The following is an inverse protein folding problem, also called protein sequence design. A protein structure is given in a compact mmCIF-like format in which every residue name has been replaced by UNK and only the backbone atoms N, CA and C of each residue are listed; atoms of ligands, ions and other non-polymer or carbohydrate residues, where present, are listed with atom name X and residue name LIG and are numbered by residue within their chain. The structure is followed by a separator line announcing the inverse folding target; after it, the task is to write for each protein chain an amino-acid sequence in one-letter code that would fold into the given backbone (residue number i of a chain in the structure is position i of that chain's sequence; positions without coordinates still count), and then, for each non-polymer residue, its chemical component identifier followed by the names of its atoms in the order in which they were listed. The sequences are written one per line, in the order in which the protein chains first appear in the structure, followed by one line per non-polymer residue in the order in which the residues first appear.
data_IF_307298864403
#
_entry.id   IF_307298864403
#
_cell.length_a   1.000
_cell.length_b   1.000
_cell.length_c   1.000
_cell.angle_alpha   90.00
_cell.angle_beta   90.00
_cell.angle_gamma   90.00
#
_symmetry.space_group_name_H-M   'P 1'
#
loop_
_entity.id
_entity.type
_entity.pdbx_description
1 polymer ?
#
# COMPACT_ATOMS: atom_id res chain seq x y z
N UNK A 1 0.19 7.42 -18.91
CA UNK A 1 0.69 6.55 -17.66
C UNK A 1 -0.71 6.93 -16.66
N UNK A 2 -1.33 6.34 -16.32
CA UNK A 2 -2.42 6.30 -15.32
C UNK A 2 -2.40 7.28 -14.18
N UNK A 3 -1.74 6.83 -13.03
CA UNK A 3 -1.48 7.46 -12.55
C UNK A 3 -1.36 9.02 -12.35
N UNK A 4 -0.47 9.53 -13.33
CA UNK A 4 -0.19 10.94 -13.81
C UNK A 4 -1.63 11.20 -13.98
N UNK A 5 -2.31 11.00 -15.40
CA UNK A 5 -3.44 11.59 -15.87
C UNK A 5 -4.42 11.74 -14.59
N UNK A 6 -4.26 10.87 -13.68
CA UNK A 6 -5.76 10.84 -12.91
C UNK A 6 -5.64 11.84 -11.54
N UNK A 7 -4.19 11.92 -11.04
CA UNK A 7 -3.84 12.33 -9.81
C UNK A 7 -2.76 13.49 -9.96
N UNK A 8 -2.42 13.70 -10.74
CA UNK A 8 -1.50 15.42 -11.21
C UNK A 8 -2.79 16.62 -11.31
N UNK A 9 -4.11 16.19 -12.28
CA UNK A 9 -4.96 17.39 -11.80
C UNK A 9 -5.71 17.45 -10.42
N UNK A 10 -5.09 16.73 -9.27
CA UNK A 10 -5.77 16.46 -8.28
C UNK A 10 -4.56 17.57 -7.13
N UNK A 11 -3.62 17.88 -7.36
CA UNK A 11 -2.53 18.62 -7.01
C UNK A 11 -2.75 19.92 -7.60
N UNK A 12 -3.68 20.51 -8.39
CA UNK A 12 -4.22 21.87 -8.40
C UNK A 12 -5.43 22.01 -7.78
N UNK A 13 -6.26 21.22 -7.05
CA UNK A 13 -7.10 21.41 -5.92
C UNK A 13 -7.38 20.39 -5.41
N UNK A 14 -6.45 20.54 -4.48
CA UNK A 14 -6.42 19.72 -2.95
C UNK A 14 -7.47 19.85 -1.85
N UNK A 15 -8.11 20.76 -2.32
CA UNK A 15 -9.58 20.57 -1.19
C UNK A 15 -10.46 19.87 -2.18
N UNK A 16 -10.84 20.03 -3.07
CA UNK A 16 -11.54 19.00 -3.91
C UNK A 16 -11.09 17.85 -3.95
N UNK A 17 -9.92 17.10 -3.83
CA UNK A 17 -9.23 15.69 -3.65
C UNK A 17 -9.43 15.32 -1.98
N UNK A 18 -9.58 16.21 -1.13
CA UNK A 18 -9.92 15.87 0.49
C UNK A 18 -11.30 15.40 0.79
N UNK A 19 -12.10 16.16 -0.01
CA UNK A 19 -13.79 15.82 -0.29
C UNK A 19 -13.96 14.25 -0.86
N UNK A 20 -13.08 14.30 -2.11
CA UNK A 20 -12.98 13.04 -2.55
C UNK A 20 -12.55 11.65 -1.94
N UNK A 21 -11.60 11.86 -1.27
CA UNK A 21 -10.90 10.83 -0.26
C UNK A 21 -11.62 10.54 0.92
N UNK A 22 -12.12 11.42 1.32
CA UNK A 22 -13.03 11.19 2.24
C UNK A 22 -14.20 10.44 2.43
N UNK A 23 -14.68 10.45 1.20
CA UNK A 23 -16.20 9.17 0.51
C UNK A 23 -14.98 8.01 0.72
N UNK A 24 -14.02 7.53 0.60
CA UNK A 24 -13.20 6.40 0.55
C UNK A 24 -12.64 5.98 1.27
N UNK A 25 -12.43 6.41 1.92
CA UNK A 25 -11.25 6.52 3.42
C UNK A 25 -12.15 6.48 5.00
N UNK A 26 -12.37 5.63 5.91
CA UNK A 26 -13.03 6.30 7.01
C UNK A 26 -11.71 7.00 8.24
N UNK A 27 -11.30 8.40 7.41
CA UNK A 27 -10.18 8.88 8.51
C UNK A 27 -10.51 9.87 8.72
N UNK A 28 -11.82 11.26 7.91
CA UNK A 28 -12.12 12.07 8.72
C UNK A 28 -10.75 13.22 8.34
N UNK A 29 -10.74 13.07 6.93
CA UNK A 29 -9.36 14.08 6.56
C UNK A 29 -9.88 15.42 6.58
N UNK A 30 -8.98 16.17 7.51
CA UNK A 30 -8.80 17.55 7.40
C UNK A 30 -8.81 18.29 6.48
N UNK A 31 -7.33 17.99 5.87
CA UNK A 31 -6.88 18.63 4.38
C UNK A 31 -6.05 17.70 3.83
N UNK A 32 -5.65 17.65 2.31
CA UNK A 32 -4.56 16.93 2.07
C UNK A 32 -3.11 17.83 2.01
N UNK A 33 -2.07 17.49 2.14
CA UNK A 33 -1.06 18.11 2.47
C UNK A 33 -0.35 17.68 1.14
N UNK A 34 0.46 16.71 0.49
CA UNK A 34 0.58 16.64 -0.69
C UNK A 34 0.45 15.04 -1.57
N UNK A 35 0.09 15.68 -2.80
CA UNK A 35 -0.11 13.91 -3.30
C UNK A 35 1.56 13.81 -4.19
N UNK A 36 1.78 12.44 -4.61
CA UNK A 36 3.41 12.09 -4.92
C UNK A 36 3.21 11.09 -5.45
N UNK A 37 4.00 11.30 -7.06
CA UNK A 37 3.49 10.03 -7.94
C UNK A 37 4.76 9.14 -7.69
N UNK A 38 4.71 7.49 -7.88
CA UNK A 38 5.68 6.40 -7.57
C UNK A 38 6.64 7.24 -6.30
N UNK A 39 6.17 6.94 -5.30
CA UNK A 39 6.36 7.25 -4.17
C UNK A 39 6.60 6.36 -3.09
N UNK A 40 8.25 5.76 -2.72
CA UNK A 40 8.78 4.99 -1.76
C UNK A 40 9.28 5.26 -0.24
N UNK A 41 8.64 6.63 0.13
CA UNK A 41 9.05 6.94 1.45
C UNK A 41 9.70 7.79 1.35
N UNK A 42 10.03 8.92 2.32
CA UNK A 42 10.65 9.73 2.76
C UNK A 42 12.23 9.72 2.84
N UNK A 43 12.52 8.66 3.26
CA UNK A 43 13.75 8.46 4.07
C UNK A 43 14.47 7.52 2.36
N UNK A 44 15.66 7.30 2.82
CA UNK A 44 16.32 6.08 1.96
C UNK A 44 15.68 4.35 2.37
N UNK A 45 15.56 3.91 1.48
CA UNK A 45 14.78 2.79 1.10
C UNK A 45 15.22 1.96 2.09
N UNK A 46 16.45 1.70 2.41
CA UNK A 46 16.88 0.67 3.75
C UNK A 46 15.86 1.22 5.54
N UNK A 47 15.68 2.53 5.43
CA UNK A 47 14.62 2.90 6.30
C UNK A 47 13.73 1.84 6.50
N UNK A 48 13.12 1.14 5.36
CA UNK A 48 11.82 0.78 4.81
C UNK A 48 11.78 -0.87 4.82
N UNK A 49 11.81 -1.25 3.44
CA UNK A 49 12.00 -2.84 2.85
C UNK A 49 13.43 -2.73 2.13
N UNK A 50 14.02 -2.07 2.24
CA UNK A 50 15.52 -2.26 1.50
C UNK A 50 15.30 -2.50 0.04
N UNK A 51 14.40 -2.33 -0.44
CA UNK A 51 14.08 -2.68 -2.39
C UNK A 51 13.38 -1.38 -3.05
N UNK A 52 12.61 -1.81 -4.13
CA UNK A 52 12.60 -0.86 -5.15
C UNK A 52 10.76 -0.79 -4.90
N UNK A 53 10.30 -1.09 -3.78
CA UNK A 53 8.82 -0.61 -3.56
C UNK A 53 8.40 0.58 -3.53
N UNK A 54 7.17 0.89 -4.36
CA UNK A 54 6.72 2.20 -4.09
C UNK A 54 5.27 2.22 -4.46
N UNK A 55 4.55 3.12 -4.13
CA UNK A 55 3.31 3.27 -4.50
C UNK A 55 3.14 4.06 -6.10
N UNK A 56 2.13 3.17 -6.63
CA UNK A 56 2.00 4.47 -7.82
C UNK A 56 1.63 6.09 -7.81
N UNK A 57 0.94 6.36 -6.35
CA UNK A 57 0.64 7.11 -6.17
C UNK A 57 0.29 7.41 -4.37
N UNK A 58 1.27 8.19 -3.93
CA UNK A 58 0.97 8.53 -2.04
C UNK A 58 0.32 10.16 -2.05
N UNK A 59 -0.75 9.96 -1.17
CA UNK A 59 -0.94 10.88 -0.89
C UNK A 59 -0.76 11.28 0.90
N UNK A 60 -0.61 12.27 1.16
CA UNK A 60 -0.40 12.69 2.74
C UNK A 60 -1.33 13.43 3.07
N UNK A 61 -1.98 13.27 4.12
CA UNK A 61 -3.01 14.13 4.59
C UNK A 61 -2.98 14.52 6.32
N UNK A 62 -3.56 15.36 6.55
CA UNK A 62 -3.67 15.86 8.21
C UNK A 62 -5.64 15.50 8.65
N UNK A 63 -5.38 14.42 9.55
CA UNK A 63 -6.65 14.01 10.02
C UNK A 63 -7.41 15.28 10.93
N UNK A 64 -8.59 15.09 10.95
CA UNK A 64 -9.23 16.30 12.18
C UNK A 64 -8.79 16.10 13.52
N UNK A 65 -8.24 15.26 14.00
CA UNK A 65 -7.82 15.48 15.29
C UNK A 65 -6.32 15.47 14.87
N UNK A 66 -5.60 15.79 14.07
CA UNK A 66 -4.44 16.57 13.93
C UNK A 66 -3.32 15.69 13.18
N UNK A 67 -3.58 14.38 13.65
CA UNK A 67 -2.35 13.74 13.06
C UNK A 67 -2.26 13.42 11.86
N UNK A 68 -1.04 13.00 10.90
CA UNK A 68 -0.67 12.63 9.99
C UNK A 68 -1.35 11.31 9.29
N UNK A 69 -1.65 11.35 8.25
CA UNK A 69 -2.15 9.76 7.52
C UNK A 69 -1.73 9.90 6.63
N UNK A 70 -1.57 8.58 5.62
CA UNK A 70 -0.78 8.35 4.87
C UNK A 70 -1.87 7.18 3.63
N UNK A 71 -2.54 7.84 2.29
CA UNK A 71 -3.00 6.47 1.18
C UNK A 71 -2.03 6.16 0.31
N UNK A 72 -1.57 4.99 0.20
CA UNK A 72 -0.83 4.59 -0.67
C UNK A 72 -2.44 3.89 -1.47
N UNK A 73 -2.00 4.06 -2.75
CA UNK A 73 -2.71 4.20 -4.08
C UNK A 73 -1.82 3.27 -5.12
N UNK A 74 -2.69 2.13 -5.16
CA UNK A 74 -1.99 0.70 -6.66
C UNK A 74 -3.21 0.87 -7.58
N UNK A 75 -2.30 0.92 -8.66
CA UNK A 75 -3.26 1.33 -9.62
C UNK A 75 -3.17 -0.06 -10.61
N UNK A 76 -3.98 -0.46 -10.84
CA UNK A 76 -4.40 -1.86 -11.77
C UNK A 76 -5.22 -1.99 -12.81
N UNK A 77 -4.89 -2.12 -14.00
CA UNK A 77 -5.41 -2.05 -14.85
C UNK A 77 -5.76 -3.09 -15.75
N UNK A 78 -4.58 -4.23 -15.76
CA UNK A 78 -5.17 -5.29 -16.53
C UNK A 78 -3.98 -6.76 -16.40
N UNK A 79 -3.09 -5.76 -15.17
CA UNK A 79 -1.94 -6.97 -14.78
C UNK A 79 -2.27 -7.95 -13.82
N UNK A 80 -2.50 -9.19 -14.18
CA UNK A 80 -2.51 -10.39 -13.37
C UNK A 80 -1.12 -10.72 -11.93
N UNK A 81 -0.07 -10.04 -12.39
CA UNK A 81 0.72 -10.09 -11.40
C UNK A 81 2.41 -10.15 -12.27
N UNK A 82 3.64 -9.71 -11.44
CA UNK A 82 4.26 -10.27 -12.49
C UNK A 82 5.40 -11.54 -11.71
N UNK A 83 6.54 -12.29 -12.13
CA UNK A 83 7.59 -12.92 -12.20
C UNK A 83 8.33 -12.96 -11.17
N UNK A 84 8.71 -13.53 -10.15
CA UNK A 84 9.69 -13.30 -8.92
C UNK A 84 10.69 -12.94 -9.34
N UNK A 85 12.04 -11.98 -9.11
CA UNK A 85 12.76 -11.54 -9.00
C UNK A 85 13.88 -12.65 -7.96
N UNK A 86 15.11 -12.78 -8.99
CA UNK A 86 15.76 -14.04 -7.55
C UNK A 86 16.08 -12.87 -6.25
N UNK A 87 16.22 -11.68 -6.21
CA UNK A 87 16.78 -11.14 -4.98
C UNK A 87 15.31 -10.92 -4.18
N UNK A 88 14.75 -10.84 -4.63
CA UNK A 88 12.91 -10.51 -4.38
C UNK A 88 12.42 -11.74 -3.36
N UNK A 89 12.69 -12.97 -4.20
CA UNK A 89 12.69 -14.63 -3.43
C UNK A 89 13.75 -14.63 -2.69
N UNK A 90 15.16 -14.04 -2.32
CA UNK A 90 16.03 -14.55 -1.29
C UNK A 90 15.18 -13.44 0.05
N UNK A 91 15.21 -12.25 -0.27
CA UNK A 91 14.54 -11.48 0.80
C UNK A 91 12.86 -12.01 1.59
N UNK A 92 12.21 -12.75 0.72
CA UNK A 92 11.08 -13.41 1.02
C UNK A 92 11.22 -14.45 1.79
N UNK A 93 12.46 -15.49 1.34
CA UNK A 93 12.44 -16.57 1.96
C UNK A 93 13.62 -16.12 3.19
N UNK A 94 14.21 -15.04 3.78
CA UNK A 94 14.86 -14.94 4.94
C UNK A 94 13.38 -14.27 6.02
N UNK A 95 13.67 -15.07 6.69
CA UNK A 95 12.84 -15.12 8.60
C UNK A 95 13.54 -14.31 9.38
N UNK A 96 14.48 -13.80 8.72
CA UNK A 96 15.14 -12.42 9.84
C UNK A 96 15.40 -11.47 8.86
N UNK A 97 14.66 -11.50 7.63
CA UNK A 97 14.48 -10.54 7.05
C UNK A 97 13.52 -8.83 7.25
N UNK A 98 13.57 -8.07 6.76
CA UNK A 98 12.41 -7.25 7.15
C UNK A 98 11.32 -7.42 6.70
N UNK A 99 10.76 -8.15 5.34
CA UNK A 99 9.29 -8.39 4.78
C UNK A 99 8.82 -9.45 5.68
N UNK A 100 9.42 -10.27 6.89
CA UNK A 100 9.24 -10.98 7.58
C UNK A 100 8.93 -10.74 8.87
N UNK A 101 9.59 -10.11 9.23
CA UNK A 101 9.39 -8.96 10.47
C UNK A 101 8.50 -7.92 10.49
N UNK A 102 8.48 -7.05 9.26
CA UNK A 102 7.48 -5.96 9.16
C UNK A 102 6.39 -6.81 9.06
N UNK A 103 5.73 -7.96 8.37
CA UNK A 103 4.45 -8.52 8.45
C UNK A 103 4.33 -9.23 9.78
N UNK A 104 4.73 -9.56 10.41
CA UNK A 104 4.83 -9.98 11.73
C UNK A 104 4.49 -9.08 12.98
N UNK A 105 5.67 -8.03 12.71
CA UNK A 105 5.03 -7.21 14.00
C UNK A 105 4.06 -6.11 13.26
N UNK A 106 3.89 -6.20 12.48
CA UNK A 106 2.05 -5.13 12.18
C UNK A 106 1.17 -5.90 12.42
N UNK A 107 1.16 -7.26 13.05
CA UNK A 107 -0.19 -7.40 13.39
C UNK A 107 -1.45 -7.18 12.66
N UNK A 108 -1.62 -6.89 10.91
CA UNK A 108 -2.11 -6.79 10.26
C UNK A 108 -2.89 -7.97 9.22
N UNK A 109 -1.45 -9.06 9.70
CA UNK A 109 -1.81 -10.01 9.19
C UNK A 109 -2.60 -11.36 10.37
N UNK A 110 -2.92 -12.36 9.70
CA UNK A 110 -3.46 -13.67 10.57
C UNK A 110 -2.36 -14.08 11.10
N UNK A 111 -2.17 -14.49 12.29
CA UNK A 111 -0.67 -15.21 12.86
C UNK A 111 -0.54 -16.41 12.19
N UNK A 112 -1.20 -17.00 11.24
CA UNK A 112 -0.97 -18.52 10.74
C UNK A 112 -0.56 -18.32 8.91
N UNK A 113 -0.63 -17.01 9.09
CA UNK A 113 -0.07 -16.81 7.80
C UNK A 113 1.48 -16.93 7.73
N UNK A 114 1.76 -18.12 6.60
CA UNK A 114 3.20 -18.44 6.35
C UNK A 114 3.35 -17.20 4.79
N UNK A 115 4.65 -16.28 5.18
CA UNK A 115 4.71 -15.27 4.29
C UNK A 115 5.36 -15.88 2.92
N UNK A 116 6.21 -17.45 2.74
CA UNK A 116 6.65 -17.52 1.84
C UNK A 116 5.92 -18.01 0.78
N UNK A 117 4.50 -18.05 1.36
CA UNK A 117 3.26 -18.43 0.12
C UNK A 117 2.89 -17.39 -0.86
N UNK A 118 3.90 -16.05 -0.41
CA UNK A 118 3.51 -14.75 -1.86
C UNK A 118 5.00 -14.95 -2.69
N UNK A 119 5.59 -16.03 -2.65
CA UNK A 119 6.50 -16.75 -3.39
C UNK A 119 5.72 -17.40 -4.85
N UNK A 120 5.08 -17.66 -4.50
CA UNK A 120 4.18 -18.58 -5.53
C UNK A 120 3.14 -17.56 -5.99
N UNK A 121 2.14 -16.73 -4.99
CA UNK A 121 1.27 -16.05 -5.28
C UNK A 121 1.44 -14.54 -5.85
N UNK A 122 1.94 -14.26 -7.42
CA UNK A 122 2.15 -13.66 -7.95
C UNK A 122 1.17 -12.02 -8.09
N UNK A 123 0.02 -12.44 -8.21
CA UNK A 123 -1.18 -11.49 -8.03
C UNK A 123 -1.54 -10.89 -6.53
N UNK A 124 -0.67 -11.32 -5.41
CA UNK A 124 -0.70 -10.53 -4.15
C UNK A 124 0.50 -10.50 -3.45
N UNK A 125 1.03 -10.84 -4.10
CA UNK A 125 2.88 -9.79 -3.92
C UNK A 125 2.97 -8.75 -3.50
N UNK A 126 2.37 -8.28 -4.72
CA UNK A 126 2.43 -6.45 -4.80
C UNK A 126 1.53 -5.86 -4.20
N UNK A 127 0.91 -6.26 -3.65
CA UNK A 127 -0.08 -5.65 -2.70
C UNK A 127 0.20 -5.95 -1.17
N UNK A 128 0.64 -7.07 -0.93
CA UNK A 128 1.33 -7.70 0.18
C UNK A 128 2.61 -6.46 0.34
N UNK A 129 3.66 -6.39 -0.34
CA UNK A 129 4.98 -5.62 -0.15
C UNK A 129 4.45 -3.94 -0.65
N UNK A 130 3.41 -3.40 -0.94
CA UNK A 130 2.75 -1.90 -0.30
C UNK A 130 2.33 -2.21 0.63
N UNK A 131 1.34 -3.02 1.03
CA UNK A 131 1.14 -2.79 2.41
C UNK A 131 2.00 -3.02 3.24
N UNK A 132 3.20 -3.37 3.08
CA UNK A 132 4.40 -3.39 4.56
C UNK A 132 5.14 -2.39 4.74
N UNK A 133 5.04 -1.73 3.18
CA UNK A 133 5.86 -0.42 2.80
C UNK A 133 5.04 1.01 3.35
N UNK A 134 3.77 0.31 3.39
CA UNK A 134 2.85 1.60 4.71
C UNK A 134 2.99 1.33 5.92
N UNK A 135 3.13 0.01 6.61
CA UNK A 135 3.23 -0.55 7.82
C UNK A 135 4.81 0.10 8.60
N UNK A 136 5.54 0.05 7.55
CA UNK A 136 7.27 0.48 7.67
C UNK A 136 7.12 1.89 7.98
N UNK A 137 6.32 2.68 6.99
CA UNK A 137 6.06 4.43 7.30
C UNK A 137 5.61 4.42 8.83
N UNK A 138 4.85 4.09 8.84
CA UNK A 138 3.82 3.96 10.18
C UNK A 138 5.46 3.57 11.24
N UNK A 139 5.18 2.79 11.44
CA UNK A 139 6.79 1.97 12.51
C UNK A 139 7.93 3.09 12.35
N UNK A 140 8.16 3.68 11.40
CA UNK A 140 9.28 4.83 11.44
C UNK A 140 8.35 5.74 12.05
N UNK A 141 7.39 6.46 12.44
CA UNK A 141 6.40 7.32 12.57
C UNK A 141 6.61 8.56 11.36
N UNK A 142 6.84 8.65 10.21
CA UNK A 142 6.48 9.32 9.04
C UNK A 142 5.29 9.64 9.05
N UNK A 143 4.31 8.68 9.21
CA UNK A 143 2.98 8.92 9.40
C UNK A 143 2.18 7.68 10.41
N UNK A 144 0.91 7.78 11.11
CA UNK A 144 0.80 7.28 12.32
C UNK A 144 -0.37 6.60 11.70
N UNK A 145 -1.50 7.20 10.43
CA UNK A 145 -2.36 6.01 10.03
C UNK A 145 -1.97 5.52 8.67
N UNK A 146 -2.41 4.76 8.04
CA UNK A 146 -2.23 3.89 6.97
C UNK A 146 -3.50 3.25 5.99
N UNK A 147 -3.44 4.33 5.18
CA UNK A 147 -4.55 3.25 3.90
C UNK A 147 -4.12 3.25 2.94
N UNK A 148 -4.61 1.43 2.83
CA UNK A 148 -3.93 0.61 1.33
C UNK A 148 -5.16 0.92 0.02
N UNK A 149 -5.30 1.61 -0.98
CA UNK A 149 -5.98 1.73 -1.80
C UNK A 149 -5.47 0.99 -3.10
N UNK A 150 -6.71 0.73 -3.52
CA UNK A 150 -6.61 -0.13 -5.28
C UNK A 150 -7.53 0.37 -6.08
N UNK A 151 -7.22 1.34 -6.76
CA UNK A 151 -7.53 1.56 -8.05
C UNK A 151 -7.42 0.76 -9.29
N UNK A 152 -9.26 0.18 -9.73
CA UNK A 152 -8.76 -0.67 -10.75
C UNK A 152 -10.33 -0.61 -11.90
N UNK A 153 -9.93 -0.61 -12.92
CA UNK A 153 -11.47 -0.73 -13.62
C UNK A 153 -12.38 -1.78 -13.54
N UNK A 154 -14.13 -1.56 -13.36
CA UNK A 154 -14.71 -2.41 -13.09
C UNK A 154 -15.02 -3.51 -14.17
N UNK A 155 -14.13 -3.44 -15.19
CA UNK A 155 -13.68 -4.66 -16.23
C UNK A 155 -13.16 -5.62 -15.31
N UNK A 156 -11.88 -5.36 -14.63
CA UNK A 156 -10.92 -6.01 -13.96
C UNK A 156 -11.55 -7.29 -13.32
N UNK A 157 -12.11 -8.31 -13.51
CA UNK A 157 -12.86 -9.07 -12.63
C UNK A 157 -11.71 -9.92 -12.04
N UNK A 158 -10.93 -10.36 -12.73
CA UNK A 158 -10.10 -10.94 -11.63
C UNK A 158 -9.29 -10.04 -10.10
N UNK A 159 -9.49 -9.19 -9.72
CA UNK A 159 -8.48 -8.07 -9.09
C UNK A 159 -10.09 -8.30 -8.21
N UNK A 160 -11.22 -7.97 -8.54
CA UNK A 160 -12.01 -7.87 -8.16
C UNK A 160 -12.52 -8.98 -7.45
N UNK A 161 -12.73 -10.07 -7.99
CA UNK A 161 -13.30 -11.37 -7.33
C UNK A 161 -12.33 -12.52 -7.14
N UNK A 162 -11.48 -11.92 -7.01
CA UNK A 162 -9.90 -13.24 -6.50
C UNK A 162 -8.88 -12.86 -5.75
N UNK A 163 -8.16 -11.85 -6.32
CA UNK A 163 -7.20 -11.38 -5.72
C UNK A 163 -7.25 -10.39 -4.89
N UNK A 164 -8.30 -9.50 -4.10
CA UNK A 164 -8.57 -8.73 -2.95
C UNK A 164 -9.64 -9.44 -2.43
N UNK A 165 -10.32 -10.46 -2.19
CA UNK A 165 -10.87 -11.17 -1.37
C UNK A 165 -9.90 -12.20 -0.97
N UNK A 166 -9.00 -12.97 -1.87
CA UNK A 166 -8.30 -13.81 -1.57
C UNK A 166 -6.77 -12.90 -0.43
N UNK A 167 -6.80 -11.74 -0.46
CA UNK A 167 -5.86 -11.26 0.38
C UNK A 167 -6.67 -10.56 1.71
N UNK A 168 -7.69 -10.38 1.53
CA UNK A 168 -8.45 -9.52 2.57
C UNK A 168 -8.45 -10.62 3.33
N UNK A 169 -8.52 -11.94 3.39
CA UNK A 169 -8.62 -13.45 3.94
C UNK A 169 -7.33 -14.00 4.73
N UNK A 170 -6.38 -13.04 4.22
CA UNK A 170 -5.23 -12.83 5.30
C UNK A 170 -4.96 -11.80 6.14
N UNK A 171 -5.63 -10.65 6.15
CA UNK A 171 -5.77 -9.79 7.20
C UNK A 171 -6.87 -9.92 8.71
N UNK A 172 -5.96 -9.31 10.07
CA UNK A 172 -7.01 -9.13 10.97
C UNK A 172 -7.63 -7.90 10.29
N UNK A 173 -8.66 -7.17 11.61
CA UNK A 173 -9.67 -6.49 11.57
C UNK A 173 -8.32 -5.32 11.58
N UNK A 174 -7.39 -5.16 12.47
CA UNK A 174 -6.59 -3.97 12.14
C UNK A 174 -6.26 -3.69 10.94
N UNK A 175 -5.87 -4.81 9.78
CA UNK A 175 -5.03 -5.10 8.57
C UNK A 175 -6.23 -4.59 8.02
N UNK A 176 -7.58 -4.58 7.95
CA UNK A 176 -8.68 -4.47 7.08
C UNK A 176 -8.56 -2.62 6.68
#
# INVERSE_FOLDING_TARGET
HIPYNIFTPMEEDLSAAALLFNEIVDGGISKINCIRIEFAGIADKTEYLNDGTSFDTFIEYTSVDGSIGGIGIEVKYTENGYPIGAKEKLDIEDKNGLYYHMTKRSRWYIPTLDTLSFIKANHLRQIWRNHILGYSMVQRGDIQHFHHVHLYPQGNTHFHEHALPEYKALLTDSGK
#
